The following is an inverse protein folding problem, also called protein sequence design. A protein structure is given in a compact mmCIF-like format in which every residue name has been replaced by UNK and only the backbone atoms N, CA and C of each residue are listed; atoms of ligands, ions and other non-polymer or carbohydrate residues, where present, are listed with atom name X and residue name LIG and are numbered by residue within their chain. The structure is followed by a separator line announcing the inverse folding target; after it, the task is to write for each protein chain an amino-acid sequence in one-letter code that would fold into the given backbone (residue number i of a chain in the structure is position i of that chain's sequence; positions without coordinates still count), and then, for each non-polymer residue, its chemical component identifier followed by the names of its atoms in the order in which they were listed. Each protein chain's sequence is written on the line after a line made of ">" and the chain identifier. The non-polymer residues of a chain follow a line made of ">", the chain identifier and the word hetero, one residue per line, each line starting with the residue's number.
data_IF_497322286600
#
_entry.id   IF_497322286600
#
_cell.length_a   1.000
_cell.length_b   1.000
_cell.length_c   1.000
_cell.angle_alpha   90.00
_cell.angle_beta   90.00
_cell.angle_gamma   90.00
#
_symmetry.space_group_name_H-M   'P 1'
#
loop_
_entity.id
_entity.type
_entity.pdbx_description
1 polymer ?
#
# COMPACT_ATOMS: atom_id res chain seq x y z
N UNK A 1 -19.73 -4.45 -19.16
CA UNK A 1 -18.49 -5.10 -19.30
C UNK A 1 -17.76 -5.72 -18.33
N UNK A 2 -17.87 -7.44 -18.74
CA UNK A 2 -17.24 -7.87 -17.72
C UNK A 2 -15.94 -7.91 -16.97
N UNK A 3 -15.59 -7.10 -15.77
CA UNK A 3 -14.00 -7.42 -15.57
C UNK A 3 -13.37 -8.72 -14.87
N UNK A 4 -13.97 -9.85 -15.37
CA UNK A 4 -13.02 -10.94 -14.77
C UNK A 4 -12.39 -11.57 -16.42
N UNK A 5 -13.31 -10.91 -17.30
CA UNK A 5 -12.74 -11.31 -18.81
C UNK A 5 -11.23 -10.06 -19.22
N UNK A 6 -11.08 -9.41 -17.84
CA UNK A 6 -9.70 -8.50 -18.59
C UNK A 6 -8.56 -9.31 -18.00
N UNK A 7 -7.74 -9.22 -18.47
CA UNK A 7 -6.05 -9.51 -18.27
C UNK A 7 -5.81 -8.17 -17.79
N UNK A 8 -5.06 -8.67 -16.89
CA UNK A 8 -3.95 -8.05 -15.72
C UNK A 8 -2.92 -7.76 -16.52
N UNK A 9 -2.54 -8.42 -17.10
CA UNK A 9 -1.30 -8.38 -18.12
C UNK A 9 -1.52 -8.98 -19.04
N UNK A 10 -0.84 -8.39 -20.14
CA UNK A 10 -0.60 -8.91 -21.63
C UNK A 10 0.53 -9.59 -21.96
N UNK A 11 0.14 -11.42 -22.08
CA UNK A 11 1.15 -12.02 -22.10
C UNK A 11 2.17 -12.13 -23.34
N UNK A 12 1.74 -11.67 -24.34
CA UNK A 12 2.94 -11.23 -25.74
C UNK A 12 3.62 -9.83 -25.47
N UNK A 13 3.72 -8.87 -24.06
CA UNK A 13 4.72 -7.84 -24.01
C UNK A 13 5.49 -9.08 -22.79
N UNK A 14 6.83 -8.58 -23.16
CA UNK A 14 7.35 -9.12 -22.12
C UNK A 14 7.98 -7.99 -21.64
N UNK A 15 7.54 -6.98 -20.42
CA UNK A 15 8.25 -5.86 -19.70
C UNK A 15 7.53 -6.07 -18.23
N UNK A 16 7.42 -7.40 -17.29
CA UNK A 16 7.05 -7.19 -16.54
C UNK A 16 8.32 -8.15 -15.25
N UNK A 17 8.57 -7.63 -14.68
CA UNK A 17 9.52 -8.03 -14.03
C UNK A 17 8.60 -8.46 -12.54
N UNK A 18 9.42 -8.99 -11.52
CA UNK A 18 9.18 -9.49 -10.09
C UNK A 18 10.20 -8.81 -9.62
N UNK A 19 10.23 -8.54 -8.23
CA UNK A 19 11.66 -7.98 -7.36
C UNK A 19 11.59 -7.35 -5.88
N UNK A 20 11.63 -7.66 -4.81
CA UNK A 20 11.60 -7.46 -3.38
C UNK A 20 11.12 -5.79 -3.28
N UNK A 21 10.44 -5.53 -2.53
CA UNK A 21 10.71 -4.57 -2.08
C UNK A 21 12.14 -3.36 -1.83
N UNK A 22 12.20 -2.24 -2.20
CA UNK A 22 13.84 -1.61 -2.11
C UNK A 22 14.01 -0.89 -0.49
N UNK A 23 13.44 -1.70 0.12
CA UNK A 23 13.77 -1.12 1.42
C UNK A 23 15.19 -1.29 2.42
N UNK A 24 15.78 -1.89 1.91
CA UNK A 24 17.67 -1.87 2.13
C UNK A 24 17.91 -0.68 1.93
N UNK A 25 17.21 0.24 0.69
CA UNK A 25 17.87 1.33 0.68
C UNK A 25 17.45 2.48 1.91
N UNK A 26 15.98 2.73 2.32
CA UNK A 26 16.05 2.98 2.99
C UNK A 26 16.62 3.10 4.34
N UNK A 27 17.27 2.31 4.88
CA UNK A 27 17.81 1.79 5.96
C UNK A 27 19.39 1.61 6.13
N UNK A 28 19.99 2.17 4.79
CA UNK A 28 21.64 2.25 4.47
C UNK A 28 21.96 3.14 5.32
N UNK A 29 22.88 2.36 6.41
CA UNK A 29 23.66 2.71 7.38
C UNK A 29 23.06 2.12 8.53
N UNK A 30 22.19 1.33 8.83
CA UNK A 30 21.67 0.56 9.73
C UNK A 30 21.90 -0.73 9.77
N UNK A 31 22.57 -1.05 9.27
CA UNK A 31 23.35 -2.87 8.64
C UNK A 31 24.38 -3.01 9.85
N UNK A 32 23.99 -3.09 10.69
CA UNK A 32 24.76 -4.43 11.45
C UNK A 32 23.96 -4.92 12.38
N UNK A 33 23.59 -5.76 11.88
CA UNK A 33 22.67 -7.22 12.32
C UNK A 33 24.25 -7.83 12.44
N UNK A 34 24.66 -7.47 13.73
CA UNK A 34 25.73 -8.45 14.33
C UNK A 34 26.31 -7.65 15.75
N UNK A 35 25.30 -7.00 16.42
CA UNK A 35 24.93 -7.55 17.75
C UNK A 35 24.01 -7.86 18.24
N UNK A 36 23.90 -8.54 19.62
CA UNK A 36 22.90 -8.70 20.42
C UNK A 36 22.23 -7.82 20.47
N UNK A 37 20.97 -8.69 20.50
CA UNK A 37 19.15 -8.02 21.00
C UNK A 37 19.08 -7.16 21.90
N UNK A 38 20.37 -5.79 22.55
CA UNK A 38 20.24 -5.56 23.87
C UNK A 38 19.42 -4.45 23.76
N UNK A 39 19.00 -4.11 22.79
CA UNK A 39 18.17 -2.49 22.59
C UNK A 39 16.66 -2.93 22.17
N UNK A 40 16.46 -4.11 21.28
CA UNK A 40 14.87 -3.87 21.20
C UNK A 40 14.24 -4.14 22.28
N UNK A 41 13.02 -3.07 22.56
CA UNK A 41 12.33 -3.65 23.54
C UNK A 41 10.75 -2.76 23.28
N UNK A 42 10.78 -2.67 22.30
CA UNK A 42 9.13 -2.15 21.56
C UNK A 42 8.49 -3.30 20.91
N UNK A 43 7.57 -3.69 21.42
CA UNK A 43 6.24 -4.52 20.77
C UNK A 43 5.02 -3.95 20.72
N UNK A 44 4.54 -3.61 19.21
CA UNK A 44 2.83 -2.84 18.93
C UNK A 44 1.95 -3.66 18.30
N UNK A 45 1.12 -3.24 18.94
CA UNK A 45 -0.23 -3.78 18.23
C UNK A 45 -1.22 -3.01 17.51
N UNK A 46 -1.19 -2.94 16.33
CA UNK A 46 -2.03 -2.16 15.23
C UNK A 46 -3.61 -2.40 15.81
N UNK A 47 -4.33 -1.72 16.18
CA UNK A 47 -5.63 -1.82 16.18
C UNK A 47 -6.54 -1.94 14.52
N UNK A 48 -7.68 -2.25 14.51
CA UNK A 48 -8.63 -1.87 13.22
C UNK A 48 -9.98 -1.43 13.57
N UNK A 49 -10.26 -1.19 12.47
CA UNK A 49 -11.98 -0.62 12.40
C UNK A 49 -13.04 -1.55 12.84
N UNK A 50 -12.77 -1.81 14.19
CA UNK A 50 -13.80 -2.79 14.49
C UNK A 50 -15.24 -2.31 14.02
N UNK A 51 -15.99 -0.73 13.78
CA UNK A 51 -17.09 -0.46 13.75
C UNK A 51 -17.39 -0.86 11.81
N UNK A 52 -16.61 -0.95 10.80
CA UNK A 52 -16.51 -1.59 10.02
C UNK A 52 -16.96 -3.08 9.67
N UNK A 53 -16.57 -3.77 10.54
CA UNK A 53 -17.04 -5.19 10.70
C UNK A 53 -18.38 -5.40 11.36
N UNK A 54 -18.65 -4.48 12.64
CA UNK A 54 -19.80 -5.00 12.78
C UNK A 54 -21.17 -4.62 12.22
N UNK A 55 -20.65 -3.49 11.59
CA UNK A 55 -21.89 -3.35 10.50
C UNK A 55 -21.98 -4.07 9.40
N UNK A 56 -21.52 -5.19 9.07
CA UNK A 56 -21.20 -6.26 7.78
C UNK A 56 -21.68 -7.37 8.70
N UNK A 57 -22.44 -6.90 10.24
CA UNK A 57 -23.48 -8.18 10.89
C UNK A 57 -21.93 -9.15 11.92
N UNK A 58 -21.01 -9.01 12.05
CA UNK A 58 -20.04 -9.76 12.90
C UNK A 58 -20.70 -9.23 14.23
N UNK A 59 -20.58 -10.21 15.11
CA UNK A 59 -20.58 -10.42 16.81
C UNK A 59 -19.65 -9.13 17.31
N UNK A 60 -20.21 -7.50 18.29
CA UNK A 60 -18.89 -7.34 18.62
C UNK A 60 -18.39 -7.87 19.78
N UNK A 61 -19.13 -8.21 20.73
CA UNK A 61 -18.77 -8.67 21.71
C UNK A 61 -17.80 -9.84 21.49
N UNK A 62 -18.20 -11.00 20.87
CA UNK A 62 -17.12 -12.15 20.16
C UNK A 62 -15.81 -11.82 19.34
N UNK A 63 -15.93 -10.79 18.62
CA UNK A 63 -15.04 -9.88 18.28
C UNK A 63 -13.98 -9.41 19.52
N UNK A 64 -14.69 -8.76 20.17
CA UNK A 64 -13.62 -7.87 21.55
C UNK A 64 -13.00 -8.86 22.28
N UNK A 65 -13.82 -10.08 22.73
CA UNK A 65 -13.09 -11.18 23.53
C UNK A 65 -12.40 -11.89 22.78
N UNK A 66 -12.24 -11.92 21.34
CA UNK A 66 -10.98 -12.51 20.90
C UNK A 66 -9.99 -11.41 20.51
N UNK A 67 -9.98 -10.37 20.45
CA UNK A 67 -8.98 -9.33 20.07
C UNK A 67 -8.09 -9.13 22.01
N UNK A 68 -9.05 -9.72 22.90
CA UNK A 68 -8.25 -9.43 24.34
C UNK A 68 -7.47 -10.73 24.51
N UNK A 69 -7.92 -12.00 23.86
CA UNK A 69 -6.90 -12.84 23.78
C UNK A 69 -5.69 -12.95 22.74
N UNK A 70 -5.59 -12.09 21.93
CA UNK A 70 -4.27 -11.66 21.15
C UNK A 70 -3.41 -10.82 22.16
N UNK A 71 -4.20 -9.86 22.97
CA UNK A 71 -3.26 -8.84 23.84
C UNK A 71 -2.76 -9.77 25.07
N UNK A 72 -3.55 -10.69 25.45
CA UNK A 72 -3.03 -11.80 26.29
C UNK A 72 -2.05 -12.80 26.00
N UNK A 73 -2.23 -12.52 24.67
CA UNK A 73 -1.16 -13.84 23.77
C UNK A 73 0.00 -13.13 23.35
N UNK A 74 0.00 -11.36 23.36
CA UNK A 74 1.52 -11.09 23.40
C UNK A 74 2.01 -10.54 24.99
N UNK A 75 1.16 -10.50 25.86
CA UNK A 75 1.61 -9.80 26.92
C UNK A 75 2.14 -10.84 27.66
N UNK A 76 1.79 -12.33 27.33
CA UNK A 76 2.19 -13.70 27.52
C UNK A 76 3.68 -13.98 26.95
N UNK A 77 3.90 -13.78 25.65
CA UNK A 77 4.90 -14.04 25.07
C UNK A 77 6.14 -13.33 25.18
N UNK A 78 5.76 -11.81 25.79
CA UNK A 78 6.81 -10.46 25.37
C UNK A 78 6.46 -9.77 27.00
N UNK A 79 6.70 -10.74 27.83
CA UNK A 79 6.68 -10.30 29.17
C UNK A 79 7.24 -8.99 29.60
N UNK A 80 8.64 -9.48 28.94
CA UNK A 80 9.69 -8.33 29.50
C UNK A 80 10.28 -6.90 28.59
N UNK A 81 9.24 -7.03 27.60
CA UNK A 81 9.06 -5.83 26.57
C UNK A 81 8.29 -4.65 27.08
N UNK A 82 8.36 -3.57 26.28
CA UNK A 82 6.90 -2.35 26.58
C UNK A 82 6.58 -2.58 25.10
N UNK A 83 5.02 -2.80 25.64
CA UNK A 83 4.13 -3.33 25.02
C UNK A 83 3.18 -2.07 24.86
N UNK A 84 2.96 -1.24 23.46
CA UNK A 84 2.33 -0.55 22.83
C UNK A 84 0.51 -0.82 21.88
N UNK A 85 -0.01 -0.28 22.07
CA UNK A 85 -1.54 -0.15 21.46
C UNK A 85 -1.84 0.78 20.45
N UNK A 86 -1.77 0.79 18.97
CA UNK A 86 -2.02 2.08 18.48
C UNK A 86 -3.19 1.49 17.63
N UNK A 87 -4.58 2.56 18.06
CA UNK A 87 -5.86 2.85 17.52
C UNK A 87 -5.64 2.84 16.16
N UNK A 88 -6.82 2.28 15.52
CA UNK A 88 -7.03 2.75 13.76
C UNK A 88 -7.70 3.95 14.23
N UNK A 89 -7.17 4.85 12.51
CA UNK A 89 -7.53 6.46 12.93
C UNK A 89 -8.73 6.29 12.46
N UNK A 90 -9.94 5.27 12.34
CA UNK A 90 -11.43 5.20 12.26
C UNK A 90 -11.90 4.71 13.58
N UNK A 91 -11.10 4.21 14.75
CA UNK A 91 -11.73 4.07 16.05
C UNK A 91 -12.42 4.89 16.54
N UNK A 92 -13.81 4.13 17.13
CA UNK A 92 -14.40 5.46 17.61
C UNK A 92 -14.77 4.94 19.35
N UNK A 93 -15.02 3.15 19.54
CA UNK A 93 -15.10 2.59 20.65
C UNK A 93 -14.26 1.27 20.87
N UNK A 94 -13.87 0.59 19.80
CA UNK A 94 -12.71 -0.56 20.19
C UNK A 94 -11.77 -0.62 21.19
N UNK A 95 -11.28 0.74 21.18
CA UNK A 95 -10.12 1.11 22.32
C UNK A 95 -10.75 1.18 23.39
N UNK A 96 -12.23 1.55 23.93
CA UNK A 96 -12.88 1.08 25.27
C UNK A 96 -12.91 0.23 25.61
N UNK A 97 -13.37 -0.93 24.82
CA UNK A 97 -13.56 -2.71 25.82
C UNK A 97 -12.53 -3.18 25.46
N UNK A 98 -11.30 -2.64 24.79
CA UNK A 98 -10.12 -3.97 24.90
C UNK A 98 -9.29 -4.05 26.51
N UNK A 99 -8.68 -4.52 26.82
CA UNK A 99 -7.73 -5.00 27.99
C UNK A 99 -6.80 -4.56 27.81
N UNK A 100 -6.41 -2.95 27.79
CA UNK A 100 -5.15 -2.55 27.79
C UNK A 100 -4.18 -2.27 28.57
N UNK A 101 -4.47 -3.06 29.91
CA UNK A 101 -3.04 -2.97 30.89
C UNK A 101 -2.58 -2.88 30.85
N UNK A 102 -1.63 -4.06 30.05
CA UNK A 102 -0.11 -3.99 29.66
C UNK A 102 0.30 -3.22 29.11
N UNK A 103 -0.96 -2.70 28.08
CA UNK A 103 -0.29 -1.79 26.94
C UNK A 103 0.01 -0.25 27.20
N UNK A 104 0.91 0.62 26.69
CA UNK A 104 0.79 1.63 26.41
C UNK A 104 0.22 2.36 25.09
N UNK A 105 -0.43 3.23 25.27
CA UNK A 105 -1.44 3.46 24.09
C UNK A 105 -0.79 4.73 23.42
N UNK A 106 -0.62 4.40 22.47
CA UNK A 106 -0.04 5.76 21.55
C UNK A 106 -0.78 6.38 21.40
N UNK A 107 -1.12 7.85 21.60
CA UNK A 107 -1.57 8.97 20.63
C UNK A 107 -1.36 9.38 19.90
N UNK A 108 -2.56 9.77 18.93
CA UNK A 108 -2.04 10.88 18.09
C UNK A 108 -2.33 10.21 16.36
N UNK A 109 -2.70 11.23 15.41
CA UNK A 109 -2.81 10.74 13.88
C UNK A 109 -1.16 10.79 13.80
N UNK A 110 -0.81 9.78 13.35
CA UNK A 110 0.52 9.49 12.72
C UNK A 110 0.18 7.80 11.86
N UNK A 111 1.11 7.97 10.86
CA UNK A 111 1.03 6.95 9.84
C UNK A 111 1.68 5.63 10.39
N UNK A 112 1.23 4.37 9.99
CA UNK A 112 1.76 3.34 10.65
C UNK A 112 3.28 3.16 9.89
N UNK A 113 3.07 3.06 8.51
CA UNK A 113 4.60 2.85 7.85
C UNK A 113 5.68 3.69 8.21
N UNK A 114 5.15 5.04 8.19
CA UNK A 114 6.20 6.14 9.00
C UNK A 114 6.94 5.82 10.11
N UNK A 115 5.70 5.34 11.47
CA UNK A 115 6.28 5.28 12.61
C UNK A 115 7.07 3.51 12.98
N UNK A 116 6.89 2.85 11.78
CA UNK A 116 7.93 1.81 11.81
C UNK A 116 8.55 2.06 11.21
N UNK A 117 9.07 2.79 10.27
CA UNK A 117 10.37 3.28 9.61
C UNK A 117 11.25 4.39 10.58
N UNK A 118 10.67 5.04 11.31
CA UNK A 118 11.45 5.57 12.44
C UNK A 118 12.16 5.27 13.51
N UNK A 119 11.52 3.54 14.01
CA UNK A 119 11.34 3.36 15.16
C UNK A 119 11.94 1.54 15.32
N UNK A 120 11.95 1.65 13.69
CA UNK A 120 12.82 0.13 13.41
C UNK A 120 13.59 -0.16 14.30
N UNK A 121 14.79 0.25 14.56
CA UNK A 121 15.68 -0.37 15.59
C UNK A 121 15.24 -1.00 16.62
N UNK A 122 14.21 -0.11 17.79
CA UNK A 122 13.58 -0.35 18.65
C UNK A 122 12.48 -1.59 19.09
N UNK A 123 12.08 -2.05 17.40
CA UNK A 123 10.50 -3.00 17.65
C UNK A 123 11.67 -3.89 17.56
N UNK A 124 10.90 -4.95 18.52
CA UNK A 124 11.16 -6.60 18.71
C UNK A 124 9.99 -6.94 17.60
N UNK A 125 8.87 -6.82 17.73
CA UNK A 125 7.45 -7.31 17.12
C UNK A 125 6.00 -6.69 17.02
N UNK A 126 5.72 -7.12 15.70
CA UNK A 126 4.50 -6.05 15.08
C UNK A 126 3.43 -7.20 14.85
N UNK A 127 2.26 -6.61 15.59
CA UNK A 127 0.87 -7.35 15.89
C UNK A 127 -0.44 -6.67 15.13
N UNK A 128 -0.85 -7.40 14.95
CA UNK A 128 -2.65 -6.83 14.95
C UNK A 128 -3.48 -8.37 14.37
N UNK A 129 -5.03 -7.53 14.21
CA UNK A 129 -6.23 -8.86 13.48
C UNK A 129 -5.47 -8.70 12.00
N UNK A 130 -5.25 -7.97 11.48
CA UNK A 130 -5.42 -7.96 9.53
C UNK A 130 -5.40 -6.99 9.40
N UNK A 131 -4.46 -5.45 9.81
CA UNK A 131 -4.08 -4.37 9.10
C UNK A 131 -3.05 -4.59 8.41
N UNK A 132 -2.77 -4.00 7.46
CA UNK A 132 -2.21 -3.83 6.55
C UNK A 132 -0.55 -3.68 7.01
N UNK A 133 -0.43 -2.49 8.09
CA UNK A 133 0.57 -2.11 8.79
C UNK A 133 1.73 -3.78 8.75
N UNK A 134 1.16 -4.65 9.27
CA UNK A 134 1.68 -5.47 9.52
C UNK A 134 2.97 -6.23 8.12
N UNK A 135 1.76 -6.07 7.12
CA UNK A 135 2.83 -6.42 5.65
C UNK A 135 3.61 -5.41 5.66
N UNK A 136 3.47 -4.15 5.69
CA UNK A 136 4.72 -3.01 5.66
C UNK A 136 5.56 -2.96 6.67
N UNK A 137 5.42 -3.83 7.70
CA UNK A 137 6.36 -4.15 8.75
C UNK A 137 7.42 -5.47 8.29
N UNK A 138 6.64 -6.37 7.87
CA UNK A 138 7.01 -7.91 7.55
C UNK A 138 7.72 -7.33 6.36
N UNK A 139 7.64 -6.54 4.89
CA UNK A 139 8.39 -6.14 4.27
C UNK A 139 9.32 -5.39 4.50
N UNK A 140 9.27 -4.18 5.49
CA UNK A 140 10.72 -3.62 6.46
C UNK A 140 11.26 -4.98 7.37
N UNK A 141 11.40 -5.68 6.86
CA UNK A 141 12.08 -7.33 7.48
C UNK A 141 12.06 -7.07 9.24
N UNK A 142 10.67 -6.52 9.70
CA UNK A 142 10.62 -6.41 11.47
C UNK A 142 9.99 -7.84 11.38
N UNK A 143 9.86 -8.73 12.57
CA UNK A 143 9.37 -9.65 12.97
C UNK A 143 7.65 -8.75 12.96
N UNK A 144 7.11 -9.67 12.17
CA UNK A 144 5.01 -9.44 11.86
C UNK A 144 4.40 -10.40 12.14
N UNK A 145 3.55 -10.18 12.84
CA UNK A 145 2.52 -11.33 12.95
C UNK A 145 0.77 -10.66 12.18
N UNK A 146 -0.31 -11.10 12.07
CA UNK A 146 -0.96 -11.28 11.79
C UNK A 146 -2.61 -12.30 12.71
N UNK A 147 -3.50 -12.01 13.73
CA UNK A 147 -4.31 -12.72 14.20
C UNK A 147 -5.69 -13.12 13.25
N UNK A 148 -5.92 -12.65 12.06
CA UNK A 148 -7.50 -12.84 11.26
C UNK A 148 -7.47 -14.30 11.76
N UNK A 149 -6.38 -15.38 10.96
CA UNK A 149 -6.76 -16.90 11.19
C UNK A 149 -7.48 -17.29 12.67
N UNK A 150 -7.02 -16.68 13.92
CA UNK A 150 -7.88 -17.20 15.26
C UNK A 150 -8.93 -16.41 15.07
N UNK A 151 -9.91 -16.04 13.91
CA UNK A 151 -11.14 -15.46 14.33
C UNK A 151 -12.16 -16.39 12.96
N UNK A 152 -11.63 -17.43 12.64
CA UNK A 152 -12.36 -18.18 11.71
C UNK A 152 -13.99 -18.79 12.23
N UNK A 153 -14.18 -18.80 13.74
CA UNK A 153 -15.62 -19.06 14.49
C UNK A 153 -16.43 -17.97 14.10
N UNK A 154 -15.59 -16.79 14.01
CA UNK A 154 -16.20 -15.31 13.91
C UNK A 154 -16.72 -14.65 13.41
N UNK A 155 -15.56 -14.66 11.80
CA UNK A 155 -15.56 -14.81 10.54
C UNK A 155 -16.25 -15.21 10.06
N UNK A 156 -17.27 -15.17 8.72
CA UNK A 156 -18.15 -15.99 7.96
C UNK A 156 -16.75 -15.72 6.94
N UNK A 157 -17.31 -16.62 5.65
CA UNK A 157 -16.01 -16.75 4.76
C UNK A 157 -16.10 -15.79 3.69
N UNK A 158 -17.15 -14.77 4.05
CA UNK A 158 -16.90 -13.47 3.60
C UNK A 158 -16.01 -12.67 3.75
N UNK A 159 -15.75 -12.54 4.93
CA UNK A 159 -14.57 -11.44 5.84
C UNK A 159 -13.32 -12.21 5.37
N UNK A 160 -13.41 -13.58 5.71
CA UNK A 160 -12.14 -14.36 5.66
C UNK A 160 -11.43 -14.01 4.57
N UNK A 161 -11.62 -14.41 3.55
CA UNK A 161 -11.76 -14.29 2.02
C UNK A 161 -10.68 -13.05 1.58
N UNK A 162 -11.50 -11.94 1.68
CA UNK A 162 -10.42 -10.46 1.02
C UNK A 162 -9.20 -10.75 1.57
N UNK A 163 -8.72 -10.93 3.17
CA UNK A 163 -7.80 -11.49 3.93
C UNK A 163 -7.00 -12.75 3.55
N UNK A 164 -6.90 -13.50 3.05
CA UNK A 164 -6.55 -14.36 1.83
C UNK A 164 -6.10 -13.98 1.11
N UNK A 165 -7.07 -13.34 0.04
CA UNK A 165 -6.48 -12.35 -1.15
C UNK A 165 -5.37 -11.30 -0.80
N UNK A 166 -5.32 -10.65 0.19
CA UNK A 166 -4.31 -9.55 0.63
C UNK A 166 -2.97 -10.28 1.09
N UNK A 167 -3.15 -11.09 1.73
CA UNK A 167 -1.89 -11.62 2.61
C UNK A 167 -1.43 -13.15 1.93
N UNK A 168 -2.01 -13.68 0.33
CA UNK A 168 -2.14 -14.71 -0.75
C UNK A 168 -0.20 -15.24 -0.08
N UNK A 169 0.47 -14.25 -0.33
CA UNK A 169 1.81 -14.18 -0.54
C UNK A 169 2.49 -14.36 0.90
N UNK A 170 2.42 -14.20 2.11
CA UNK A 170 2.85 -14.04 3.37
C UNK A 170 3.12 -15.67 3.62
N UNK A 171 4.67 -15.59 4.49
CA UNK A 171 5.07 -16.98 4.99
C UNK A 171 4.10 -17.63 5.54
N UNK A 172 3.81 -19.19 6.41
CA UNK A 172 3.11 -19.77 7.30
C UNK A 172 3.63 -18.80 8.52
N UNK A 173 4.67 -18.64 8.83
CA UNK A 173 5.20 -17.45 10.16
C UNK A 173 4.34 -16.53 10.46
N UNK A 174 4.17 -15.49 9.42
CA UNK A 174 2.81 -14.43 9.53
C UNK A 174 2.07 -14.85 9.97
N UNK A 175 1.57 -16.28 9.98
CA UNK A 175 -0.16 -16.17 10.15
C UNK A 175 -0.54 -16.98 11.43
N UNK A 176 -0.59 -15.94 13.09
CA UNK A 176 -0.97 -16.87 14.29
C UNK A 176 -2.38 -17.37 14.14
N UNK A 177 -2.38 -18.87 14.22
CA UNK A 177 -3.65 -19.43 14.39
C UNK A 177 -3.54 -20.26 15.36
N UNK A 178 -2.90 -20.43 16.64
CA UNK A 178 -3.20 -20.16 17.48
C UNK A 178 -2.57 -20.13 18.79
N UNK A 179 -3.05 -19.86 20.03
CA UNK A 179 -3.18 -18.80 21.10
C UNK A 179 -2.14 -20.01 22.18
N UNK A 180 -1.81 -21.31 21.47
CA UNK A 180 -1.25 -22.21 22.41
C UNK A 180 0.39 -22.31 21.87
N UNK A 181 0.66 -21.96 20.81
CA UNK A 181 1.59 -22.16 19.95
C UNK A 181 2.58 -20.79 20.51
N UNK A 182 4.13 -21.34 20.37
CA UNK A 182 5.13 -19.96 20.82
C UNK A 182 4.92 -19.37 19.76
N UNK A 183 5.12 -17.89 18.93
CA UNK A 183 5.44 -17.12 18.16
C UNK A 183 6.88 -17.61 17.41
N UNK A 184 6.58 -17.87 16.13
CA UNK A 184 7.50 -18.24 15.38
C UNK A 184 8.66 -16.88 14.81
N UNK A 185 9.75 -16.31 15.00
CA UNK A 185 10.55 -15.37 14.61
C UNK A 185 10.32 -15.37 13.49
N UNK A 186 9.98 -14.37 12.41
CA UNK A 186 9.98 -14.01 10.87
C UNK A 186 10.93 -12.88 10.24
N UNK A 187 11.43 -12.17 11.53
CA UNK A 187 12.15 -10.84 10.95
C UNK A 187 12.95 -11.45 9.59
N UNK A 188 13.73 -10.55 8.68
CA UNK A 188 14.28 -11.21 7.72
C UNK A 188 15.40 -9.77 7.60
N UNK A 189 16.61 -10.11 7.34
CA UNK A 189 17.42 -9.36 6.62
C UNK A 189 17.05 -8.79 5.69
N UNK A 190 17.39 -7.71 5.14
CA UNK A 190 16.93 -6.75 4.02
C UNK A 190 18.12 -6.98 3.35
N UNK A 191 18.28 -7.29 2.43
CA UNK A 191 19.08 -7.54 1.65
C UNK A 191 19.17 -6.50 0.57
N UNK A 192 20.33 -5.92 -0.14
CA UNK A 192 20.60 -5.48 -1.79
C UNK A 192 20.10 -6.46 -2.67
N UNK A 193 19.33 -5.82 -3.34
CA UNK A 193 18.68 -5.92 -4.72
C UNK A 193 19.72 -5.59 -5.91
N UNK A 194 20.67 -6.52 -6.55
CA UNK A 194 21.57 -5.93 -7.10
C UNK A 194 20.72 -6.12 -8.62
N UNK A 195 19.95 -7.24 -8.77
CA UNK A 195 19.36 -6.21 -9.72
C UNK A 195 18.70 -5.66 -10.42
N UNK A 196 17.90 -4.88 -9.13
CA UNK A 196 16.83 -4.19 -9.56
C UNK A 196 17.49 -2.70 -9.26
N UNK A 197 18.90 -2.71 -8.48
CA UNK A 197 19.72 -1.33 -8.86
C UNK A 197 20.17 -1.19 -10.30
N UNK A 198 20.76 -2.47 -10.81
CA UNK A 198 21.37 -2.59 -12.16
C UNK A 198 20.20 -2.28 -13.27
N UNK A 199 19.36 -2.24 -13.30
CA UNK A 199 17.85 -2.16 -13.92
C UNK A 199 17.83 -0.59 -13.62
N UNK A 200 17.67 -0.06 -12.87
CA UNK A 200 17.72 1.56 -12.64
C UNK A 200 18.74 2.01 -13.20
N UNK A 201 20.01 1.85 -12.73
CA UNK A 201 21.74 2.02 -13.60
C UNK A 201 21.11 2.26 -14.98
N UNK A 202 20.99 0.93 -15.33
CA UNK A 202 20.43 1.28 -17.35
C UNK A 202 20.19 2.23 -17.80
N UNK A 203 18.48 2.33 -16.71
CA UNK A 203 17.87 3.37 -17.11
C UNK A 203 17.81 4.91 -17.01
N UNK A 204 18.48 4.88 -15.90
CA UNK A 204 19.52 6.65 -15.77
C UNK A 204 20.41 6.46 -16.66
N UNK A 205 20.91 5.87 -17.18
CA UNK A 205 22.26 6.33 -18.05
C UNK A 205 21.57 6.39 -19.66
N UNK A 206 20.60 5.99 -19.64
CA UNK A 206 19.21 6.08 -20.65
C UNK A 206 18.66 7.01 -20.95
N UNK A 207 18.36 8.00 -20.29
CA UNK A 207 17.80 8.98 -19.85
C UNK A 207 17.87 9.92 -19.00
N UNK A 208 18.49 11.20 -19.33
CA UNK A 208 18.66 12.30 -18.88
C UNK A 208 17.63 13.08 -18.52
N UNK A 209 16.19 12.99 -17.99
CA UNK A 209 15.38 13.91 -17.65
C UNK A 209 15.99 13.95 -15.72
N UNK A 210 14.56 14.37 -15.79
CA UNK A 210 13.93 14.22 -14.10
C UNK A 210 13.47 12.91 -13.67
N UNK A 211 13.38 12.56 -12.42
CA UNK A 211 12.80 11.29 -12.28
C UNK A 211 11.47 11.77 -11.23
N UNK A 212 10.43 11.30 -11.74
CA UNK A 212 9.32 11.60 -10.98
C UNK A 212 8.40 10.23 -10.62
N UNK A 213 8.58 10.65 -9.18
CA UNK A 213 8.16 9.42 -8.19
C UNK A 213 6.29 9.95 -7.63
N UNK A 214 5.45 9.26 -8.23
CA UNK A 214 4.00 9.41 -8.14
C UNK A 214 3.53 8.53 -7.57
N UNK A 215 2.56 9.19 -6.25
CA UNK A 215 2.16 8.44 -5.23
C UNK A 215 0.52 8.34 -4.79
N UNK A 216 0.17 8.31 -4.47
CA UNK A 216 -1.36 8.05 -3.52
C UNK A 216 -1.64 7.78 -2.57
N UNK A 217 -1.09 6.76 -2.07
CA UNK A 217 -1.31 5.76 -0.83
C UNK A 217 -0.21 6.58 0.28
N UNK A 218 -0.26 6.59 1.12
CA UNK A 218 0.85 7.49 2.33
C UNK A 218 1.41 6.00 2.75
N UNK A 219 0.43 4.14 2.92
CA UNK A 219 1.32 3.69 2.79
C UNK A 219 2.91 3.32 2.25
N UNK A 220 3.23 3.83 1.29
CA UNK A 220 3.98 3.54 0.33
C UNK A 220 5.46 4.78 0.51
N UNK A 221 4.93 5.48 1.56
CA UNK A 221 5.69 6.69 1.49
C UNK A 221 7.32 6.56 1.80
N UNK A 222 7.48 4.85 2.82
CA UNK A 222 8.93 4.50 2.78
C UNK A 222 9.65 4.07 1.78
N UNK A 223 9.01 3.48 0.78
CA UNK A 223 9.12 3.24 -0.32
C UNK A 223 9.87 4.33 -1.42
N UNK A 224 9.56 4.80 -1.28
CA UNK A 224 9.97 6.65 -2.18
C UNK A 224 10.96 6.46 -1.59
N UNK A 225 11.21 7.04 0.08
CA UNK A 225 12.51 7.02 0.54
C UNK A 225 13.49 5.99 -0.02
N UNK A 226 12.77 4.95 0.19
CA UNK A 226 14.06 3.64 -0.21
C UNK A 226 14.22 3.87 -1.76
N UNK A 227 13.93 4.60 -2.78
CA UNK A 227 13.67 4.69 -4.36
C UNK A 227 14.46 6.15 -3.81
N UNK A 228 14.23 7.15 -3.69
CA UNK A 228 15.05 8.32 -3.41
C UNK A 228 16.81 7.65 -3.57
N UNK A 229 16.56 7.23 -1.95
CA UNK A 229 18.11 6.77 -1.58
C UNK A 229 18.92 6.40 -2.90
N UNK A 230 18.03 4.80 -3.45
CA UNK A 230 18.98 4.35 -4.46
C UNK A 230 19.46 5.30 -5.60
N UNK A 231 18.61 6.16 -6.40
CA UNK A 231 18.57 6.85 -7.21
C UNK A 231 19.67 8.06 -7.06
N UNK A 232 19.97 8.57 -5.81
CA UNK A 232 20.81 9.01 -5.40
C UNK A 232 22.63 8.14 -5.14
N UNK A 233 21.83 6.98 -4.95
CA UNK A 233 23.45 6.03 -5.17
C UNK A 233 23.97 6.21 -6.46
N UNK A 234 23.05 5.87 -7.51
CA UNK A 234 23.31 5.55 -8.76
C UNK A 234 23.80 7.02 -9.62
N UNK A 235 22.85 8.11 -9.51
CA UNK A 235 23.11 9.27 -9.88
C UNK A 235 22.82 10.59 -8.79
N UNK A 236 23.69 11.30 -8.11
CA UNK A 236 23.62 12.19 -7.52
C UNK A 236 22.85 13.64 -7.28
N UNK A 237 23.76 14.05 -8.74
CA UNK A 237 22.99 15.09 -9.25
C UNK A 237 21.60 14.93 -9.92
N UNK A 238 21.53 13.89 -10.72
CA UNK A 238 19.87 13.71 -10.99
C UNK A 238 19.06 13.88 -9.84
N UNK A 239 18.25 15.26 -10.69
CA UNK A 239 16.94 15.42 -10.03
C UNK A 239 15.63 14.64 -9.86
N UNK A 240 15.06 14.49 -8.63
CA UNK A 240 13.77 13.69 -8.12
C UNK A 240 12.95 14.50 -7.43
N UNK A 241 11.73 14.17 -8.23
CA UNK A 241 10.84 15.25 -7.69
C UNK A 241 9.45 14.14 -7.74
N UNK A 242 8.84 14.46 -6.22
CA UNK A 242 7.50 13.80 -6.08
C UNK A 242 6.29 14.54 -6.02
N UNK A 243 5.64 13.69 -6.92
CA UNK A 243 4.06 13.65 -7.09
C UNK A 243 2.71 13.02 -6.19
N UNK A 244 2.09 13.87 -5.18
CA UNK A 244 1.38 13.56 -4.29
C UNK A 244 0.03 13.59 -4.94
N UNK A 245 -0.99 12.87 -4.99
CA UNK A 245 -2.38 12.71 -5.27
C UNK A 245 -3.38 13.17 -3.70
N UNK A 246 -3.54 13.76 -3.05
CA UNK A 246 -3.53 14.46 -1.67
C UNK A 246 -4.82 13.71 -1.30
N UNK A 247 -4.74 12.73 -0.48
CA UNK A 247 -5.63 11.90 0.11
C UNK A 247 -5.76 12.68 1.70
N UNK A 248 -6.93 12.52 2.29
CA UNK A 248 -7.42 12.19 3.83
C UNK A 248 -5.87 12.92 4.62
N UNK A 249 -4.67 11.13 4.32
CA UNK A 249 -3.79 10.47 5.36
C UNK A 249 -2.67 11.33 4.94
N UNK A 250 -2.29 12.00 4.13
CA UNK A 250 -1.52 12.99 4.21
C UNK A 250 -1.54 14.52 4.78
N UNK A 251 -2.76 15.05 4.79
CA UNK A 251 -2.88 15.82 6.37
C UNK A 251 -2.26 15.58 7.06
N UNK A 252 -2.29 14.51 8.24
CA UNK A 252 -1.98 14.18 9.41
C UNK A 252 -0.13 14.01 8.96
N UNK A 253 -0.33 13.77 7.67
CA UNK A 253 1.92 13.95 7.59
C UNK A 253 2.34 15.32 6.68
N UNK A 254 2.93 15.81 7.56
CA UNK A 254 3.79 17.02 7.25
C UNK A 254 4.54 17.27 5.75
N UNK A 255 4.33 16.99 4.78
CA UNK A 255 4.79 16.80 3.44
C UNK A 255 5.93 17.37 4.04
N UNK A 256 6.66 18.55 4.17
CA UNK A 256 8.07 19.31 4.44
C UNK A 256 8.79 17.63 5.19
N UNK A 257 8.58 17.12 5.47
CA UNK A 257 9.80 15.86 6.13
C UNK A 257 10.22 15.33 5.38
N UNK A 258 9.83 15.40 4.17
CA UNK A 258 10.05 14.38 2.78
C UNK A 258 10.88 15.19 1.71
N UNK A 259 11.22 16.86 2.32
CA UNK A 259 12.20 17.93 1.30
C UNK A 259 13.79 17.37 1.53
N UNK A 260 13.68 16.69 2.77
CA UNK A 260 14.98 16.22 2.26
C UNK A 260 15.69 14.99 1.13
N UNK A 261 14.46 14.16 0.79
CA UNK A 261 14.52 13.35 -0.26
C UNK A 261 14.22 13.65 -1.69
N UNK A 262 13.56 14.64 -1.98
CA UNK A 262 13.06 15.07 -2.78
C UNK A 262 13.52 16.35 -3.51
N UNK A 263 14.14 17.04 -4.62
CA UNK A 263 14.42 18.27 -4.95
C UNK A 263 13.08 19.22 -5.32
N UNK A 264 11.71 18.76 -5.35
CA UNK A 264 10.77 19.26 -6.43
C UNK A 264 9.10 18.02 -5.44
N UNK A 265 8.16 19.04 -4.58
CA UNK A 265 7.25 18.11 -4.16
C UNK A 265 6.31 19.10 -4.99
N UNK A 266 5.54 18.17 -5.43
CA UNK A 266 4.02 18.50 -6.06
C UNK A 266 2.82 17.98 -5.59
N UNK A 267 1.96 18.71 -5.02
CA UNK A 267 0.59 18.57 -4.36
C UNK A 267 -0.51 18.77 -5.35
N UNK A 268 -1.08 17.62 -6.00
CA UNK A 268 -2.73 18.01 -6.66
C UNK A 268 -3.67 17.22 -5.93
N UNK A 269 -4.96 18.16 -5.70
CA UNK A 269 -6.02 17.45 -4.86
C UNK A 269 -5.98 16.32 -5.55
N UNK A 270 -6.95 15.11 -4.30
CA UNK A 270 -7.51 13.52 -5.25
C UNK A 270 -9.09 14.24 -5.42
N UNK A 271 -8.83 13.24 -6.41
CA UNK A 271 -10.36 13.77 -7.62
C UNK A 271 -11.09 12.21 -7.54
N UNK A 272 -12.20 12.38 -6.49
CA UNK A 272 -13.44 11.78 -6.35
C UNK A 272 -14.44 11.06 -7.58
N UNK A 273 -14.77 10.35 -8.45
CA UNK A 273 -15.51 9.91 -9.22
C UNK A 273 -16.96 10.53 -8.75
N UNK A 274 -17.48 11.69 -9.47
CA UNK A 274 -18.49 12.20 -8.73
C UNK A 274 -19.59 13.10 -9.70
N UNK A 275 -21.17 12.88 -9.70
CA UNK A 275 -21.32 13.86 -10.96
C UNK A 275 -21.94 15.84 -10.80
N UNK A 276 -21.23 15.75 -8.87
CA UNK A 276 -21.34 17.14 -8.95
C UNK A 276 -20.65 18.20 -9.85
N UNK A 277 -21.38 19.16 -10.18
CA UNK A 277 -20.88 20.20 -11.04
C UNK A 277 -19.31 20.64 -10.43
N UNK A 278 -19.06 20.78 -9.32
CA UNK A 278 -17.82 21.74 -8.84
C UNK A 278 -16.74 20.58 -8.53
N UNK A 279 -17.37 19.51 -8.55
CA UNK A 279 -16.34 17.89 -8.54
C UNK A 279 -15.91 17.71 -9.50
N UNK A 280 -16.43 17.80 -10.93
CA UNK A 280 -16.40 17.85 -12.51
C UNK A 280 -15.87 18.60 -12.58
N UNK A 281 -15.78 20.29 -12.33
CA UNK A 281 -15.19 21.09 -12.57
C UNK A 281 -13.49 20.56 -12.28
N UNK A 282 -13.33 20.78 -10.94
CA UNK A 282 -12.00 20.33 -10.03
C UNK A 282 -11.55 19.42 -10.82
N UNK A 283 -11.75 18.36 -11.40
CA UNK A 283 -11.24 17.58 -11.84
C UNK A 283 -10.68 17.68 -13.46
N UNK A 284 -11.34 18.50 -14.14
CA UNK A 284 -11.32 19.39 -15.53
C UNK A 284 -9.99 19.91 -15.65
N UNK A 285 -9.97 21.64 -14.22
CA UNK A 285 -9.15 22.05 -13.57
C UNK A 285 -7.85 21.15 -13.50
N UNK A 286 -8.07 19.94 -12.14
CA UNK A 286 -6.91 19.49 -12.37
C UNK A 286 -6.12 19.01 -13.18
N UNK A 287 -6.82 17.88 -14.33
CA UNK A 287 -6.45 17.74 -15.74
C UNK A 287 -5.34 19.02 -16.37
N UNK A 288 -6.09 19.55 -16.55
CA UNK A 288 -5.82 21.11 -17.50
C UNK A 288 -4.15 21.18 -16.77
N UNK A 289 -4.01 21.48 -15.38
CA UNK A 289 -3.10 21.83 -14.55
C UNK A 289 -2.03 20.75 -14.93
N UNK A 290 -2.34 19.82 -14.81
CA UNK A 290 -1.10 18.64 -15.18
C UNK A 290 -0.82 18.25 -16.64
N UNK A 291 -1.87 18.52 -17.47
CA UNK A 291 -1.50 18.67 -19.08
C UNK A 291 -0.21 19.76 -19.29
N UNK A 292 -0.19 21.05 -18.80
CA UNK A 292 0.37 22.42 -18.81
C UNK A 292 1.69 21.93 -18.28
N UNK A 293 1.80 20.85 -17.00
CA UNK A 293 2.80 20.50 -16.09
C UNK A 293 4.24 20.25 -17.27
N UNK A 294 5.27 21.09 -16.99
CA UNK A 294 6.36 20.42 -18.05
C UNK A 294 7.08 19.50 -17.20
N UNK A 295 6.76 18.27 -18.18
CA UNK A 295 7.56 17.09 -18.00
C UNK A 295 8.26 17.05 -19.30
N UNK A 296 9.68 16.49 -19.35
CA UNK A 296 10.42 16.36 -20.12
C UNK A 296 9.88 14.62 -20.71
N UNK A 297 10.29 15.30 -22.40
CA UNK A 297 10.19 13.96 -23.13
C UNK A 297 11.12 12.39 -22.43
N UNK A 298 12.42 13.43 -21.76
CA UNK A 298 13.33 12.83 -21.40
C UNK A 298 13.07 12.34 -19.82
N UNK A 299 12.46 12.89 -19.37
CA UNK A 299 11.77 12.39 -17.69
C UNK A 299 11.32 10.80 -17.36
N UNK A 300 11.78 10.54 -16.68
CA UNK A 300 11.01 9.27 -16.00
C UNK A 300 9.95 9.44 -14.82
N UNK A 301 8.75 8.83 -15.47
CA UNK A 301 7.49 8.40 -14.56
C UNK A 301 7.76 7.69 -13.68
N UNK A 302 8.14 7.43 -12.74
CA UNK A 302 7.85 6.32 -11.47
C UNK A 302 6.15 5.86 -10.91
N UNK A 303 5.40 5.58 -11.21
CA UNK A 303 4.10 5.36 -10.74
C UNK A 303 4.07 3.84 -9.36
N UNK A 304 3.52 4.42 -8.63
CA UNK A 304 3.04 3.43 -7.38
C UNK A 304 1.59 3.33 -7.70
N UNK A 305 1.47 2.17 -8.96
CA UNK A 305 0.39 2.00 -9.38
C UNK A 305 -0.84 1.88 -8.49
N UNK A 306 -2.11 2.99 -8.65
CA UNK A 306 -3.28 2.38 -7.57
C UNK A 306 -4.42 2.86 -8.58
N UNK A 307 -3.83 3.32 -9.92
CA UNK A 307 -4.92 4.10 -10.71
C UNK A 307 -5.81 5.48 -9.98
N UNK A 308 -4.84 5.98 -9.85
CA UNK A 308 -5.51 7.37 -9.08
C UNK A 308 -5.54 8.42 -10.30
N UNK A 309 -6.85 8.98 -10.55
CA UNK A 309 -6.76 10.14 -11.78
C UNK A 309 -5.68 11.06 -11.44
N UNK A 310 -4.86 11.63 -10.99
CA UNK A 310 -3.67 12.38 -10.98
C UNK A 310 -2.68 11.22 -11.80
N UNK A 311 -2.32 9.89 -11.31
CA UNK A 311 -1.36 8.96 -12.06
C UNK A 311 -2.16 8.84 -13.28
N UNK A 312 -3.37 8.80 -13.48
CA UNK A 312 -3.83 8.41 -14.83
C UNK A 312 -3.55 9.73 -15.88
N UNK A 313 -3.72 10.71 -15.41
CA UNK A 313 -3.36 11.74 -15.92
C UNK A 313 -1.68 12.53 -16.38
N UNK A 314 -1.27 12.20 -15.34
CA UNK A 314 0.37 11.82 -16.42
C UNK A 314 0.86 10.97 -16.83
N UNK A 315 0.47 9.62 -16.45
CA UNK A 315 0.45 8.60 -17.66
C UNK A 315 -0.05 8.53 -19.17
N UNK A 316 -1.29 9.38 -19.01
CA UNK A 316 -1.94 9.92 -20.39
C UNK A 316 -1.40 11.05 -21.26
N UNK A 317 -0.72 12.00 -20.82
CA UNK A 317 -0.65 12.96 -21.03
C UNK A 317 1.02 13.25 -21.71
N UNK A 318 1.77 12.49 -21.07
CA UNK A 318 3.71 12.23 -21.54
C UNK A 318 3.68 11.02 -22.18
N UNK A 319 3.24 11.06 -22.89
CA UNK A 319 3.27 9.63 -23.91
C UNK A 319 4.95 9.09 -24.71
N UNK A 320 5.52 10.17 -24.48
CA UNK A 320 6.85 9.95 -24.74
C UNK A 320 8.14 9.68 -23.97
N UNK A 321 7.66 10.30 -22.35
CA UNK A 321 8.21 9.69 -21.42
C UNK A 321 8.38 8.44 -21.05
N UNK A 322 9.67 7.85 -20.54
CA UNK A 322 9.51 6.49 -19.64
C UNK A 322 8.39 6.39 -18.88
N UNK A 323 7.51 5.30 -18.54
CA UNK A 323 6.92 5.07 -17.59
C UNK A 323 7.06 3.82 -16.78
N UNK A 324 7.15 3.92 -15.87
CA UNK A 324 7.74 2.31 -14.94
C UNK A 324 6.15 2.26 -14.13
N UNK A 325 5.45 1.22 -14.19
CA UNK A 325 5.12 0.94 -12.75
C UNK A 325 5.39 -0.03 -12.24
N UNK A 326 5.12 0.49 -10.71
CA UNK A 326 5.99 -0.60 -9.40
C UNK A 326 4.23 -0.57 -9.02
N UNK A 327 3.82 -2.19 -8.37
CA UNK A 327 2.51 -2.68 -8.17
C UNK A 327 2.53 -3.69 -6.72
N UNK A 328 2.47 -3.15 -5.58
CA UNK A 328 2.78 -4.51 -4.69
C UNK A 328 1.97 -6.00 -5.10
N UNK A 329 2.75 -6.76 -4.55
CA UNK A 329 2.32 -8.30 -5.10
C UNK A 329 0.67 -8.36 -4.96
N UNK A 330 0.12 -7.76 -3.40
CA UNK A 330 -1.56 -8.10 -2.71
C UNK A 330 -2.01 -6.97 -3.57
N UNK A 331 -1.77 -6.28 -3.98
CA UNK A 331 -2.69 -5.04 -4.70
C UNK A 331 -2.63 -5.70 -6.22
N UNK A 332 -1.72 -6.27 -7.17
CA UNK A 332 -2.17 -6.74 -8.22
C UNK A 332 -2.64 -7.98 -8.13
N UNK A 333 -2.85 -9.09 -7.09
CA UNK A 333 -3.55 -9.90 -6.90
C UNK A 333 -5.37 -9.43 -6.65
N UNK A 334 -5.29 -8.39 -5.66
CA UNK A 334 -6.84 -7.96 -5.68
C UNK A 334 -7.74 -7.92 -7.09
N UNK A 335 -6.96 -6.30 -7.57
CA UNK A 335 -7.19 -5.69 -8.53
C UNK A 335 -6.93 -6.17 -10.01
N UNK A 336 -5.75 -7.03 -10.01
CA UNK A 336 -5.28 -7.24 -11.71
C UNK A 336 -5.67 -8.73 -11.86
N UNK A 337 -5.52 -9.73 -11.14
CA UNK A 337 -5.60 -11.25 -11.15
C UNK A 337 -7.42 -11.97 -10.78
N UNK A 338 -7.65 -12.07 -12.35
CA UNK A 338 -8.93 -12.39 -12.69
C UNK A 338 -9.64 -13.81 -12.03
N UNK A 339 -8.49 -14.35 -11.73
CA UNK A 339 -8.85 -15.84 -10.89
C UNK A 339 -8.77 -15.52 -9.33
N UNK A 340 -8.35 -14.40 -8.81
CA UNK A 340 -9.20 -14.48 -7.04
C UNK A 340 -9.91 -14.53 -7.02
N UNK A 341 -10.27 -15.54 -5.84
CA UNK A 341 -11.82 -15.35 -5.09
C UNK A 341 -12.59 -14.32 -5.19
N UNK A 342 -11.72 -12.84 -5.27
CA UNK A 342 -13.26 -11.64 -5.27
C UNK A 342 -13.57 -11.73 -7.04
N UNK A 343 -13.15 -11.96 -8.27
CA UNK A 343 -13.59 -12.20 -9.28
C UNK A 343 -14.60 -13.64 -9.58
N UNK A 344 -13.82 -14.83 -8.93
CA UNK A 344 -14.44 -15.70 -8.93
C UNK A 344 -15.87 -16.09 -8.58
N UNK A 345 -16.10 -15.19 -7.36
CA UNK A 345 -17.16 -15.60 -6.52
C UNK A 345 -18.35 -13.95 -6.51
N UNK A 346 -18.19 -13.15 -7.23
CA UNK A 346 -18.93 -11.90 -7.56
C UNK A 346 -19.22 -12.11 -9.00
N UNK A 347 -20.55 -12.34 -8.82
CA UNK A 347 -21.18 -11.72 -10.48
C UNK A 347 -21.54 -10.68 -10.54
N UNK A 348 -21.70 -9.59 -9.59
CA UNK A 348 -22.63 -8.53 -9.83
C UNK A 348 -21.98 -7.31 -9.88
N UNK A 349 -20.66 -7.24 -10.42
CA UNK A 349 -19.96 -5.97 -10.76
C UNK A 349 -20.80 -5.05 -11.20
N UNK A 350 -20.81 -3.72 -10.63
CA UNK A 350 -21.67 -2.37 -11.06
C UNK A 350 -20.79 -1.32 -10.85
N UNK A 351 -21.27 -0.62 -12.23
CA UNK A 351 -20.24 1.06 -11.94
C UNK A 351 -21.82 1.75 -11.31
N UNK A 352 -21.14 2.89 -10.16
CA UNK A 352 -21.83 4.09 -10.01
C UNK A 352 -22.21 4.68 -11.01
N UNK A 353 -23.57 5.21 -11.49
CA UNK A 353 -23.30 6.44 -12.26
C UNK A 353 -22.25 7.41 -12.56
N UNK A 354 -21.84 7.65 -11.53
CA UNK A 354 -20.40 8.62 -11.46
C UNK A 354 -19.28 7.86 -12.16
N UNK A 355 -19.17 6.63 -12.12
CA UNK A 355 -17.78 5.94 -12.36
C UNK A 355 -18.48 5.35 -13.77
N UNK A 356 -19.42 4.90 -14.19
CA UNK A 356 -20.19 4.80 -15.85
C UNK A 356 -19.41 5.81 -16.54
N UNK A 357 -19.46 7.19 -16.15
CA UNK A 357 -19.54 8.85 -16.79
C UNK A 357 -18.36 8.74 -16.73
N UNK A 358 -17.44 8.33 -15.97
CA UNK A 358 -16.07 8.64 -15.99
C UNK A 358 -15.36 8.09 -16.99
N UNK A 359 -15.63 6.65 -16.95
CA UNK A 359 -15.01 5.84 -17.83
C UNK A 359 -15.53 5.59 -19.68
N UNK A 360 -17.08 6.14 -19.67
CA UNK A 360 -17.05 6.42 -20.60
C UNK A 360 -17.25 7.56 -21.51
N UNK A 361 -17.61 8.35 -20.50
CA UNK A 361 -17.67 10.47 -21.76
C UNK A 361 -16.56 10.86 -20.54
N UNK A 362 -16.08 11.09 -19.53
CA UNK A 362 -15.30 11.87 -19.37
C UNK A 362 -13.67 12.01 -19.66
N UNK A 363 -12.80 10.49 -19.29
CA UNK A 363 -11.91 10.30 -19.48
C UNK A 363 -11.71 10.09 -20.56
N UNK A 364 -12.54 9.73 -21.42
CA UNK A 364 -11.94 10.16 -23.12
C UNK A 364 -12.12 11.36 -23.50
N UNK A 365 -12.58 11.70 -22.87
CA UNK A 365 -13.05 13.91 -23.34
C UNK A 365 -11.63 14.35 -22.97
N UNK A 366 -11.30 14.06 -21.78
CA UNK A 366 -9.89 14.52 -21.27
C UNK A 366 -8.37 13.67 -22.01
N UNK A 367 -8.87 12.38 -22.70
CA UNK A 367 -7.67 12.06 -23.53
C UNK A 367 -6.92 10.67 -22.42
N UNK A 368 -7.75 10.91 -21.32
CA UNK A 368 -7.06 10.38 -20.85
C UNK A 368 -7.42 8.06 -20.89
N UNK A 369 -6.57 7.45 -20.17
CA UNK A 369 -6.70 6.25 -20.12
C UNK A 369 -7.79 5.52 -19.36
N UNK A 370 -8.93 4.88 -20.18
CA UNK A 370 -10.19 4.54 -19.50
C UNK A 370 -9.77 3.49 -17.62
N UNK A 371 -10.58 3.80 -17.06
CA UNK A 371 -10.20 3.05 -15.79
C UNK A 371 -11.58 2.31 -15.22
N UNK A 372 -11.70 1.78 -14.50
CA UNK A 372 -12.51 1.02 -13.70
C UNK A 372 -12.43 1.15 -12.67
N UNK A 373 -14.15 2.07 -12.01
CA UNK A 373 -14.32 1.41 -10.65
C UNK A 373 -15.76 0.93 -10.43
N UNK A 374 -15.42 -0.09 -10.36
CA UNK A 374 -16.85 -0.40 -10.19
C UNK A 374 -17.00 -1.71 -8.60
N UNK A 375 -18.32 -1.41 -8.08
CA UNK A 375 -18.68 -2.02 -6.61
C UNK A 375 -19.40 -3.06 -6.84
N UNK A 376 -18.86 -4.17 -5.88
CA UNK A 376 -19.40 -5.41 -5.73
C UNK A 376 -19.70 -6.32 -4.25
N UNK A 377 -20.40 -7.26 -4.03
CA UNK A 377 -20.82 -7.53 -2.64
C UNK A 377 -21.90 -6.83 -2.14
N UNK A 378 -23.35 -7.32 -2.18
CA UNK A 378 -24.80 -6.80 -1.96
C UNK A 378 -24.77 -5.82 -0.46
N UNK A 379 -24.52 -4.41 -1.21
CA UNK A 379 -24.43 -2.98 -0.55
C UNK A 379 -23.53 -3.30 0.45
N UNK A 380 -21.94 -3.98 0.80
CA UNK A 380 -20.90 -4.42 1.43
C UNK A 380 -19.82 -3.11 1.22
N UNK A 381 -19.80 -2.17 0.35
CA UNK A 381 -19.03 -1.11 -0.33
C UNK A 381 -17.51 -1.73 -0.71
N UNK A 382 -17.88 -3.07 -1.19
CA UNK A 382 -16.57 -3.68 -1.76
C UNK A 382 -16.19 -3.07 -3.13
N UNK A 383 -14.90 -3.10 -3.65
CA UNK A 383 -14.63 -2.10 -5.15
C UNK A 383 -13.49 -2.48 -5.65
N UNK A 384 -13.74 -2.64 -6.78
CA UNK A 384 -12.44 -2.97 -7.59
C UNK A 384 -11.99 -1.86 -8.23
N UNK A 385 -10.86 -1.42 -8.36
CA UNK A 385 -10.03 -0.24 -9.37
C UNK A 385 -9.14 -0.79 -9.84
N UNK A 386 -8.93 -0.34 -11.46
CA UNK A 386 -7.52 -0.35 -12.24
C UNK A 386 -8.14 0.18 -13.33
N UNK A 387 -6.80 0.21 -14.79
CA UNK A 387 -6.78 0.62 -15.31
C UNK A 387 -7.94 -0.84 -16.98
N UNK A 388 -8.59 0.06 -17.79
CA UNK A 388 -9.40 -1.20 -18.28
C UNK A 388 -8.37 -1.40 -19.28
N UNK A 389 -7.14 -1.46 -19.75
CA UNK A 389 -6.08 -2.45 -20.09
C UNK A 389 -5.14 -3.16 -19.45
N UNK A 390 -4.40 -3.80 -19.79
CA UNK A 390 -3.29 -4.77 -19.21
C UNK A 390 -2.29 -3.81 -18.33
N UNK A 391 -1.92 -3.87 -17.48
CA UNK A 391 -1.29 -3.25 -16.58
C UNK A 391 0.00 -2.34 -17.47
N UNK A 392 0.87 -4.01 -18.15
CA UNK A 392 2.07 -3.73 -18.67
C UNK A 392 1.67 -3.32 -19.94
N UNK A 393 0.77 -2.51 -20.66
CA UNK A 393 0.00 -2.03 -21.88
C UNK A 393 -0.01 -0.44 -21.23
N UNK A 394 0.23 -0.04 -20.25
CA UNK A 394 0.07 1.31 -19.94
C UNK A 394 1.34 1.59 -19.27
N UNK A 395 2.41 1.30 -18.73
CA UNK A 395 3.64 1.28 -18.56
C UNK A 395 4.34 0.89 -19.59
N UNK A 396 6.05 1.22 -20.09
CA UNK A 396 7.07 0.86 -20.55
C UNK A 396 7.61 -0.54 -19.90
N UNK A 397 7.80 -0.63 -18.39
CA UNK A 397 7.83 -1.70 -17.92
C UNK A 397 7.15 -1.32 -16.79
N UNK A 398 6.63 -2.96 -16.30
CA UNK A 398 5.88 -3.02 -14.82
C UNK A 398 6.65 -4.09 -13.85
N UNK A 399 7.04 -3.63 -12.47
CA UNK A 399 7.77 -4.03 -11.72
C UNK A 399 6.89 -4.94 -10.48
N UNK A 400 6.16 -6.24 -10.22
CA UNK A 400 5.70 -6.34 -9.32
C UNK A 400 6.65 -6.84 -7.67
N UNK A 401 6.26 -5.77 -6.78
CA UNK A 401 6.65 -6.01 -5.97
C UNK A 401 6.26 -6.93 -4.61
N UNK A 402 7.32 -7.91 -4.30
CA UNK A 402 7.06 -8.47 -2.89
C UNK A 402 7.48 -8.41 -1.95
N UNK A 403 6.91 -8.92 -0.85
CA UNK A 403 7.31 -8.75 0.39
C UNK A 403 8.45 -9.53 0.77
N UNK A 404 9.10 -10.59 0.11
CA UNK A 404 10.16 -11.82 0.18
C UNK A 404 10.34 -12.29 -1.22
N UNK A 405 11.86 -12.51 -1.70
CA UNK A 405 12.23 -13.41 -3.04
C UNK A 405 13.23 -14.16 -2.35
#
# INVERSE_FOLDING_TARGET
>A
MNPKQLAGVNKQISNVSKAAFPYWWAFQGENSVTTQDLGKKMVIFFGNDMASFTKMGMDADAYIKRCNKCLDYISREFSDYKLYYKPHPADKDERARLNLSSFEVLEGDFNAELFLFQNREKIQAVFSVGSAACYSAYAMGLNAHIFYKCFEDIYDAEIMRPHDEFYFDMPESFFVRNFDNKIVENARSLKKDEHQELFFREILTKNEGKIWLIIFTVEYVVMLIALAKLFRSIDPVRKIGLVISRHRYWDALNANQFSKYFDEIIVWPRINYSLRPNKLWQAMKTARQIKSFNISKDDILISITQNSFVENCLNSYNKKSLKIGLIASKDFNLFYNSQNSVYAQNNDFRFSKASWFFNKFFEPLLGLRRSLFMFYGAGKGSFITRYQKPLNEVFDQLIVLKPSE
#
